data_IF_305724401771
#
_entry.id   IF_305724401771
#
_cell.length_a   1.000
_cell.length_b   1.000
_cell.length_c   1.000
_cell.angle_alpha   90.00
_cell.angle_beta   90.00
_cell.angle_gamma   90.00
#
_symmetry.space_group_name_H-M   'P 1'
#
loop_
_entity.id
_entity.type
_entity.pdbx_description
1 polymer ?
#
# COMPACT_ATOMS: atom_id res chain seq x y z
N UNK A 1 4.35 13.26 6.25
CA UNK A 1 3.13 12.33 6.69
C UNK A 1 3.65 11.29 7.10
N UNK A 2 4.39 10.57 6.53
CA UNK A 2 5.45 9.78 7.26
C UNK A 2 6.86 10.29 7.33
N UNK A 3 7.73 9.70 8.75
CA UNK A 3 8.79 9.85 8.87
C UNK A 3 9.95 8.78 8.94
N UNK A 4 10.45 8.19 8.71
CA UNK A 4 11.79 7.44 8.66
C UNK A 4 13.24 7.87 9.09
N UNK A 5 13.64 7.14 10.50
CA UNK A 5 15.11 8.03 11.13
C UNK A 5 15.91 6.36 11.38
N UNK A 6 16.64 6.78 10.49
CA UNK A 6 17.66 5.56 11.10
C UNK A 6 17.17 3.61 11.43
N UNK A 7 16.14 3.82 10.35
CA UNK A 7 15.68 2.64 10.80
C UNK A 7 16.21 1.52 10.53
N UNK A 8 16.08 0.60 11.42
CA UNK A 8 16.67 -1.23 10.76
C UNK A 8 15.65 -2.20 11.52
N UNK A 9 15.14 -3.07 10.50
CA UNK A 9 14.21 -4.01 10.64
C UNK A 9 15.16 -5.39 10.14
N UNK A 10 14.36 -6.56 11.26
CA UNK A 10 14.37 -7.51 10.98
C UNK A 10 13.68 -8.83 11.98
N UNK A 11 14.23 -10.23 11.74
CA UNK A 11 13.58 -11.02 12.60
C UNK A 11 15.15 -11.64 13.62
N UNK A 12 14.41 -11.49 15.15
CA UNK A 12 15.46 -11.72 16.11
C UNK A 12 16.93 -10.90 15.73
N UNK A 13 17.57 -11.77 15.67
CA UNK A 13 19.29 -11.32 15.49
C UNK A 13 19.49 -10.40 13.76
N UNK A 14 18.07 -11.14 13.12
CA UNK A 14 18.52 -11.17 11.83
C UNK A 14 18.14 -9.84 11.00
N UNK A 15 18.92 -9.02 10.63
CA UNK A 15 18.85 -7.52 10.13
C UNK A 15 18.58 -7.79 8.85
N UNK A 16 17.27 -7.15 7.88
CA UNK A 16 16.61 -7.14 6.85
C UNK A 16 17.40 -5.97 5.91
N UNK A 17 17.10 -4.98 6.65
CA UNK A 17 17.57 -3.87 6.10
C UNK A 17 17.85 -2.68 7.49
N UNK A 18 18.90 -1.99 6.75
CA UNK A 18 20.10 -1.20 7.80
C UNK A 18 19.74 0.30 7.79
N UNK A 19 19.52 1.22 8.49
CA UNK A 19 19.73 2.40 8.66
C UNK A 19 19.10 3.43 7.24
N UNK A 20 17.63 2.87 7.39
CA UNK A 20 16.57 4.07 6.51
C UNK A 20 16.63 5.15 7.24
N UNK A 21 16.30 5.94 6.17
CA UNK A 21 15.94 7.04 6.18
C UNK A 21 15.32 7.70 5.07
N UNK A 22 13.69 7.91 5.24
CA UNK A 22 13.32 8.92 4.25
C UNK A 22 11.72 9.57 4.58
N UNK A 23 11.28 10.33 4.03
CA UNK A 23 9.77 10.69 3.81
C UNK A 23 8.77 10.63 3.25
N UNK A 24 7.43 10.69 3.26
CA UNK A 24 6.75 10.87 2.62
C UNK A 24 6.08 11.90 3.17
N UNK A 25 5.30 12.51 1.90
CA UNK A 25 4.84 13.99 1.97
C UNK A 25 3.46 13.82 2.05
N UNK A 26 2.28 14.61 2.50
CA UNK A 26 1.03 14.98 2.56
C UNK A 26 0.43 14.85 0.82
N UNK A 27 -0.63 13.80 0.72
CA UNK A 27 -0.95 13.48 -0.56
C UNK A 27 -0.17 13.14 -1.69
N UNK A 28 0.85 12.44 -1.39
CA UNK A 28 2.08 11.72 -2.28
C UNK A 28 1.33 10.75 -2.46
N UNK A 29 1.75 9.88 -3.92
CA UNK A 29 1.82 8.27 -4.12
C UNK A 29 3.33 7.97 -4.58
N UNK A 30 3.67 7.76 -3.07
CA UNK A 30 4.79 7.46 -2.97
C UNK A 30 5.44 5.80 -3.00
N UNK A 31 6.18 4.98 -3.77
CA UNK A 31 5.98 3.99 -3.78
C UNK A 31 7.51 3.56 -3.03
N UNK A 32 7.48 2.10 -2.04
CA UNK A 32 8.71 1.37 -2.18
C UNK A 32 8.93 0.06 -3.40
N UNK A 33 9.86 0.06 -4.18
CA UNK A 33 10.17 -0.45 -4.57
C UNK A 33 11.56 -1.40 -4.43
N UNK A 34 11.65 -2.25 -5.66
CA UNK A 34 12.70 -3.13 -5.53
C UNK A 34 12.68 -4.74 -4.80
N UNK A 35 13.37 -5.40 -6.32
CA UNK A 35 13.25 -6.48 -6.04
C UNK A 35 12.68 -7.80 -4.97
N UNK A 36 12.41 -9.17 -6.11
CA UNK A 36 11.98 -10.08 -4.63
C UNK A 36 13.03 -10.37 -3.72
N UNK A 37 12.58 -10.22 -2.33
CA UNK A 37 13.63 -10.44 -1.21
C UNK A 37 14.66 -9.23 -0.79
N UNK A 38 14.29 -8.61 -1.50
CA UNK A 38 14.63 -6.96 -1.05
C UNK A 38 14.52 -6.32 0.33
N UNK A 39 13.57 -6.76 1.11
CA UNK A 39 13.01 -5.91 2.81
C UNK A 39 11.85 -5.54 1.98
N UNK A 40 10.76 -5.06 1.41
CA UNK A 40 9.66 -4.46 1.23
C UNK A 40 8.61 -4.71 2.17
N UNK A 41 8.23 -5.89 2.46
CA UNK A 41 7.40 -6.36 3.29
C UNK A 41 7.72 -5.90 4.73
N UNK A 42 9.01 -6.38 4.82
CA UNK A 42 9.61 -6.37 6.71
C UNK A 42 9.30 -4.97 6.66
N UNK A 43 9.79 -4.41 5.77
CA UNK A 43 9.60 -2.54 6.36
C UNK A 43 7.87 -1.76 6.27
N UNK A 44 7.59 -2.54 5.52
CA UNK A 44 6.09 -2.06 5.38
C UNK A 44 5.25 -2.85 6.57
N UNK A 45 5.68 -3.75 7.24
CA UNK A 45 5.07 -4.21 8.48
C UNK A 45 5.39 -3.70 9.77
N UNK A 46 6.83 -2.72 9.79
CA UNK A 46 7.24 -2.05 10.74
C UNK A 46 6.93 -0.50 10.63
N UNK A 47 6.42 0.44 9.49
CA UNK A 47 5.55 1.15 8.83
C UNK A 47 4.38 0.83 9.35
N UNK A 48 3.42 -0.14 8.92
CA UNK A 48 2.36 -0.36 10.31
C UNK A 48 2.23 -0.66 11.35
N UNK A 49 3.13 -0.82 11.97
CA UNK A 49 3.57 -1.07 13.36
C UNK A 49 2.79 -2.65 13.56
N UNK A 50 2.94 -3.18 12.34
CA UNK A 50 2.83 -4.95 12.98
C UNK A 50 4.29 -5.74 13.03
N UNK A 51 5.44 -4.90 13.44
CA UNK A 51 6.88 -5.39 13.46
C UNK A 51 7.19 -4.25 14.33
N UNK A 52 7.88 -4.35 15.16
CA UNK A 52 9.08 -3.34 15.93
C UNK A 52 10.25 -3.48 14.85
N UNK A 53 10.53 -2.16 15.17
CA UNK A 53 11.93 -1.88 14.62
C UNK A 53 13.26 -2.64 15.25
N UNK A 54 14.26 -2.81 15.11
CA UNK A 54 15.68 -3.30 15.87
C UNK A 54 15.95 -2.02 16.06
N UNK A 55 16.23 -0.76 15.83
CA UNK A 55 16.70 0.57 15.77
C UNK A 55 16.03 1.97 14.90
N UNK A 56 15.85 2.45 15.27
CA UNK A 56 15.12 3.68 14.57
C UNK A 56 14.03 3.89 14.63
N UNK A 57 13.20 5.02 14.14
CA UNK A 57 12.00 5.45 14.67
C UNK A 57 11.17 5.58 13.33
N UNK A 58 9.87 5.39 13.36
CA UNK A 58 8.71 5.68 12.49
C UNK A 58 7.46 6.47 12.85
N UNK A 59 7.36 7.64 12.43
CA UNK A 59 6.13 8.51 13.12
C UNK A 59 5.43 8.23 11.75
N UNK A 60 4.12 8.48 11.82
CA UNK A 60 3.09 8.71 10.92
C UNK A 60 2.46 9.99 11.33
N UNK A 61 1.98 11.13 10.91
CA UNK A 61 1.57 12.52 11.28
C UNK A 61 2.18 12.57 12.81
N UNK A 62 3.56 12.60 13.19
CA UNK A 62 3.98 13.13 13.91
C UNK A 62 4.09 12.33 15.16
N UNK A 63 2.89 10.96 15.16
CA UNK A 63 2.90 9.60 16.26
C UNK A 63 3.47 8.62 15.74
N UNK A 64 4.10 7.43 16.58
CA UNK A 64 3.88 6.29 16.45
C UNK A 64 2.49 5.57 16.17
N UNK A 65 3.13 4.80 14.31
CA UNK A 65 2.19 3.74 14.38
C UNK A 65 1.40 3.10 15.50
N UNK A 66 -0.11 3.21 15.53
CA UNK A 66 -0.47 2.83 16.96
C UNK A 66 -0.46 0.96 16.59
N UNK A 67 -0.63 0.61 18.24
CA UNK A 67 0.40 -1.12 18.37
C UNK A 67 -1.15 -1.52 19.15
N UNK A 68 -2.52 -0.98 19.08
CA UNK A 68 -4.02 -0.80 19.35
C UNK A 68 -4.74 0.34 19.34
N UNK A 69 -5.97 0.25 19.64
CA UNK A 69 -7.36 1.42 19.17
C UNK A 69 -7.26 0.90 17.85
N UNK A 70 -8.31 2.38 17.14
CA UNK A 70 -8.49 2.74 15.87
C UNK A 70 -7.36 3.21 15.12
N UNK A 71 -7.57 2.33 13.80
CA UNK A 71 -6.30 2.14 12.90
C UNK A 71 -6.16 3.90 12.15
N UNK A 72 -5.38 4.61 12.13
CA UNK A 72 -4.88 6.10 11.47
C UNK A 72 -4.94 6.59 9.95
N UNK A 73 -4.74 4.45 9.51
CA UNK A 73 -4.39 4.56 7.91
C UNK A 73 -5.05 3.61 7.71
N UNK A 74 -5.56 3.03 6.52
CA UNK A 74 -6.19 1.94 6.01
C UNK A 74 -4.79 0.78 5.18
N UNK A 75 -5.22 -0.09 5.21
CA UNK A 75 -3.93 -1.19 4.79
C UNK A 75 -4.58 -2.08 3.99
N UNK A 76 -3.88 -2.03 2.53
CA UNK A 76 -4.52 -3.70 1.21
C UNK A 76 -3.47 -4.57 1.65
N UNK A 77 -3.49 -5.71 1.68
CA UNK A 77 -2.84 -6.84 1.82
C UNK A 77 -2.50 -7.22 0.30
N UNK A 78 -1.52 -8.07 0.15
CA UNK A 78 -1.48 -8.55 -1.20
C UNK A 78 -2.68 -9.42 -1.78
N UNK A 79 -3.07 -10.06 -0.84
CA UNK A 79 -4.25 -10.88 -1.04
C UNK A 79 -5.44 -10.48 -1.28
N UNK A 80 -5.57 -9.24 -0.92
CA UNK A 80 -7.01 -8.37 -0.86
C UNK A 80 -7.10 -8.82 1.11
N UNK A 81 -6.81 -9.58 1.17
CA UNK A 81 -7.17 -10.10 3.02
C UNK A 81 -8.27 -10.21 3.42
N UNK A 82 -9.79 -10.09 2.29
CA UNK A 82 -10.94 -10.00 2.79
C UNK A 82 -11.41 -11.21 4.06
N UNK A 83 -12.33 -11.29 4.28
CA UNK A 83 -12.43 -12.62 5.21
C UNK A 83 -13.67 -13.13 3.97
N UNK A 84 -13.03 -14.13 3.78
CA UNK A 84 -13.82 -15.70 2.91
C UNK A 84 -15.54 -15.86 3.08
N UNK A 85 -15.84 -15.66 4.85
CA UNK A 85 -17.00 -16.08 5.15
C UNK A 85 -18.19 -14.84 4.68
N UNK A 86 -17.31 -13.73 4.54
CA UNK A 86 -18.55 -12.36 5.12
C UNK A 86 -18.42 -11.79 3.34
N UNK A 87 -19.76 -11.41 3.75
CA UNK A 87 -19.84 -10.56 2.63
C UNK A 87 -19.18 -9.16 1.70
N UNK A 88 -19.03 -8.43 0.79
CA UNK A 88 -18.58 -7.31 0.90
C UNK A 88 -19.08 -6.18 1.82
N UNK A 89 -20.26 -6.36 2.08
CA UNK A 89 -21.02 -5.05 2.89
C UNK A 89 -20.28 -5.54 4.42
N UNK A 90 -20.10 -6.77 4.86
CA UNK A 90 -19.91 -6.62 6.39
C UNK A 90 -18.22 -7.28 6.13
N UNK A 91 -17.20 -6.80 5.15
CA UNK A 91 -16.00 -6.94 5.14
C UNK A 91 -15.91 -5.05 5.70
N UNK A 92 -15.98 -4.33 4.74
CA UNK A 92 -16.23 -3.08 5.34
C UNK A 92 -16.88 -2.43 6.15
N UNK A 93 -17.63 -2.84 6.66
CA UNK A 93 -18.75 -3.08 8.47
C UNK A 93 -17.52 -3.18 9.42
N UNK A 94 -16.72 -3.90 9.21
CA UNK A 94 -16.00 -4.67 10.24
C UNK A 94 -15.28 -3.33 11.34
N UNK A 95 -14.43 -2.49 10.31
CA UNK A 95 -14.14 -1.57 11.26
C UNK A 95 -14.70 -0.21 11.89
N UNK A 96 -16.04 -0.49 11.01
CA UNK A 96 -17.03 0.84 11.43
C UNK A 96 -17.14 0.07 12.58
N UNK A 97 -18.10 -0.47 12.77
CA UNK A 97 -18.67 -1.49 14.30
C UNK A 97 -18.00 -1.61 14.57
N UNK A 98 -16.38 -2.14 14.74
CA UNK A 98 -15.42 -1.98 15.86
C UNK A 98 -15.12 -0.81 16.54
N UNK A 99 -15.13 0.29 15.89
CA UNK A 99 -14.67 1.56 16.35
C UNK A 99 -15.01 2.78 16.09
N UNK A 100 -16.65 2.42 15.95
CA UNK A 100 -16.91 3.52 16.27
C UNK A 100 -18.68 3.31 17.13
N UNK A 101 -19.23 4.40 17.53
CA UNK A 101 -20.35 4.19 18.18
C UNK A 101 -21.76 4.37 16.94
N UNK A 102 -21.49 4.40 15.95
CA UNK A 102 -22.66 4.70 14.89
C UNK A 102 -23.65 3.34 14.92
N UNK A 103 -24.90 4.08 14.28
CA UNK A 103 -26.23 3.38 14.48
C UNK A 103 -25.78 2.39 13.30
N UNK A 104 -26.69 1.12 13.14
CA UNK A 104 -26.30 -0.23 11.84
C UNK A 104 -26.55 0.76 10.85
N UNK A 105 -28.28 2.12 10.56
CA UNK A 105 -28.42 2.45 9.49
C UNK A 105 -27.08 3.37 9.32
N UNK A 106 -26.56 4.37 9.98
CA UNK A 106 -25.05 5.00 9.21
C UNK A 106 -24.82 4.20 9.12
N UNK A 107 -23.87 3.20 9.72
CA UNK A 107 -23.20 2.25 8.64
C UNK A 107 -22.94 1.62 7.49
N UNK A 108 -24.57 1.32 7.43
CA UNK A 108 -24.73 0.69 5.73
C UNK A 108 -24.63 1.73 4.69
N UNK A 109 -24.74 2.84 5.04
CA UNK A 109 -24.94 3.93 4.46
C UNK A 109 -23.36 4.09 4.31
N UNK A 110 -22.44 4.39 4.93
CA UNK A 110 -21.34 4.58 4.89
C UNK A 110 -20.42 3.64 3.70
N UNK A 111 -21.07 2.46 4.19
CA UNK A 111 -20.93 0.90 3.64
C UNK A 111 -20.93 0.83 1.98
N UNK A 112 -22.10 1.32 2.05
CA UNK A 112 -22.27 1.62 0.21
C UNK A 112 -21.50 2.49 -0.18
N UNK A 113 -21.49 3.94 0.41
CA UNK A 113 -21.00 4.99 -0.31
C UNK A 113 -19.28 4.16 -0.88
N UNK A 114 -18.63 3.40 0.69
CA UNK A 114 -17.68 3.34 0.10
C UNK A 114 -17.16 2.09 -0.65
N UNK A 115 -18.53 0.97 -1.39
CA UNK A 115 -18.15 0.36 -2.21
C UNK A 115 -18.44 1.07 -3.90
N UNK A 116 -19.69 1.96 -3.58
CA UNK A 116 -19.75 2.29 -4.84
C UNK A 116 -18.44 3.38 -5.15
N UNK A 117 -17.64 4.17 -4.26
CA UNK A 117 -16.62 4.91 -4.52
C UNK A 117 -15.07 3.99 -5.56
N UNK A 118 -15.18 2.68 -5.15
CA UNK A 118 -14.39 1.48 -5.49
C UNK A 118 -14.98 0.81 -6.93
N UNK A 119 -16.25 1.33 -7.06
CA UNK A 119 -17.25 0.74 -8.33
C UNK A 119 -17.39 -0.73 -7.87
N UNK A 120 -17.92 -1.05 -6.94
CA UNK A 120 -18.49 -2.25 -6.69
C UNK A 120 -19.85 -2.17 -6.15
N UNK A 121 -20.61 -1.02 -6.39
CA UNK A 121 -22.19 -0.53 -6.06
C UNK A 121 -23.26 -2.05 -6.79
N UNK A 122 -24.25 -2.41 -6.00
CA UNK A 122 -24.74 -3.78 -6.43
C UNK A 122 -24.13 -4.63 -5.85
N UNK A 123 -22.91 -4.98 -5.39
CA UNK A 123 -21.98 -6.13 -5.00
C UNK A 123 -21.85 -6.66 -3.31
N UNK A 124 -22.78 -5.94 -2.48
CA UNK A 124 -23.01 -5.49 -1.50
C UNK A 124 -22.92 -6.97 -0.71
N UNK A 125 -23.73 -8.31 -1.25
CA UNK A 125 -24.16 -9.05 -0.62
C UNK A 125 -23.39 -10.39 -0.93
N UNK A 126 -22.58 -10.04 -2.24
CA UNK A 126 -21.52 -10.88 -2.94
C UNK A 126 -20.40 -11.49 -1.85
N UNK A 127 -19.98 -12.72 -1.65
CA UNK A 127 -18.70 -13.18 -0.77
C UNK A 127 -17.60 -12.82 -2.07
N UNK A 128 -16.54 -13.16 -1.73
CA UNK A 128 -15.26 -12.99 -1.98
C UNK A 128 -14.92 -13.93 -2.91
N UNK A 129 -15.52 -14.84 -2.88
CA UNK A 129 -15.27 -15.99 -3.79
C UNK A 129 -16.52 -15.70 -4.77
N UNK A 130 -16.99 -15.05 -5.07
CA UNK A 130 -18.16 -15.04 -6.12
C UNK A 130 -18.22 -14.01 -6.80
N UNK A 131 -16.43 -13.45 -6.71
CA UNK A 131 -16.04 -11.85 -7.46
C UNK A 131 -14.98 -12.19 -7.95
N UNK A 132 -14.21 -10.90 -9.21
CA UNK A 132 -13.42 -11.57 -9.75
C UNK A 132 -12.16 -10.97 -8.79
N UNK A 133 -10.60 -11.07 -9.34
CA UNK A 133 -9.62 -10.56 -8.92
C UNK A 133 -9.77 -9.06 -8.16
N UNK A 134 -10.11 -8.28 -9.32
CA UNK A 134 -9.73 -7.13 -9.44
C UNK A 134 -10.91 -6.28 -8.31
N UNK A 135 -12.01 -7.37 -8.50
CA UNK A 135 -13.00 -6.55 -7.66
C UNK A 135 -12.57 -7.24 -6.10
N UNK A 136 -12.01 -8.00 -5.98
CA UNK A 136 -11.35 -8.42 -4.47
C UNK A 136 -10.46 -7.26 -4.15
N UNK A 137 -9.40 -6.75 -4.99
CA UNK A 137 -8.63 -5.91 -4.74
C UNK A 137 -9.41 -4.58 -4.39
N UNK A 138 -10.28 -3.99 -5.12
CA UNK A 138 -11.50 -2.67 -4.69
C UNK A 138 -12.08 -2.91 -3.84
N UNK A 139 -12.67 -4.00 -3.08
CA UNK A 139 -13.70 -4.20 -2.06
C UNK A 139 -11.94 -4.19 -0.58
N UNK A 140 -10.89 -4.73 -0.68
CA UNK A 140 -9.91 -4.38 0.36
C UNK A 140 -9.66 -3.15 0.29
N UNK A 141 -9.55 -2.16 -0.48
CA UNK A 141 -9.19 -0.46 -0.58
C UNK A 141 -10.83 -0.29 -0.15
N UNK A 142 -11.86 -0.46 -0.43
CA UNK A 142 -13.06 0.17 0.13
C UNK A 142 -13.03 -0.41 1.54
N UNK A 143 -12.49 -1.65 2.47
CA UNK A 143 -12.55 -1.83 3.60
C UNK A 143 -11.18 -0.76 4.46
N UNK A 144 -10.11 -0.80 3.82
CA UNK A 144 -9.18 0.19 3.97
C UNK A 144 -9.61 1.71 3.94
N UNK A 145 -10.33 2.21 3.26
CA UNK A 145 -11.14 3.62 3.71
C UNK A 145 -12.06 3.62 4.59
N UNK A 146 -12.72 2.33 4.79
CA UNK A 146 -13.87 2.60 5.82
C UNK A 146 -14.02 4.00 6.97
N UNK A 147 -13.12 3.49 7.66
CA UNK A 147 -12.68 5.16 8.82
C UNK A 147 -12.12 6.18 8.25
N UNK A 148 -12.32 6.52 6.80
CA UNK A 148 -11.99 7.57 6.42
C UNK A 148 -10.25 8.23 6.34
N UNK A 149 -9.07 7.05 6.35
CA UNK A 149 -7.99 7.24 6.62
C UNK A 149 -7.44 8.38 5.91
N UNK A 150 -6.68 9.09 6.44
CA UNK A 150 -5.89 10.30 5.56
C UNK A 150 -4.29 9.38 4.82
N UNK A 151 -4.39 8.05 5.13
CA UNK A 151 -2.97 6.98 4.63
C UNK A 151 -3.60 6.34 3.97
N UNK A 152 -3.18 5.59 3.14
CA UNK A 152 -3.01 4.33 2.42
C UNK A 152 -1.96 3.56 2.87
N UNK A 153 -1.88 2.40 3.04
CA UNK A 153 -0.92 1.25 2.70
C UNK A 153 -1.44 -0.01 1.53
N UNK A 154 -0.63 0.42 0.99
CA UNK A 154 -1.08 -0.96 -0.60
C UNK A 154 0.20 -1.78 -1.00
N UNK A 155 -0.06 -3.37 -0.79
CA UNK A 155 1.14 -3.89 -0.87
C UNK A 155 0.74 -5.20 -1.97
N UNK A 156 1.61 -4.66 -3.03
CA UNK A 156 1.43 -5.29 -4.42
C UNK A 156 -0.05 -4.94 -5.01
N UNK A 157 -0.90 -4.24 -5.04
CA UNK A 157 -2.26 -4.21 -5.46
C UNK A 157 -2.42 -4.91 -6.70
N UNK A 158 -1.69 -4.45 -7.36
CA UNK A 158 -1.86 -4.89 -8.81
C UNK A 158 -1.60 -6.61 -9.16
N UNK A 159 -0.92 -7.48 -8.02
CA UNK A 159 0.00 -8.71 -8.40
C UNK A 159 -1.14 -9.57 -8.43
N UNK A 160 -1.23 -10.09 -9.98
CA UNK A 160 -1.96 -11.38 -10.24
C UNK A 160 -3.14 -10.52 -11.08
N UNK A 161 -3.02 -9.41 -11.08
CA UNK A 161 -4.30 -8.98 -12.18
C UNK A 161 -3.62 -9.06 -13.88
N UNK A 162 -5.15 -9.11 -14.72
CA UNK A 162 -4.36 -8.49 -15.88
C UNK A 162 -4.38 -6.98 -16.35
N UNK A 163 -3.30 -6.48 -17.74
CA UNK A 163 -3.16 -5.40 -17.59
C UNK A 163 -4.09 -4.77 -17.62
N UNK A 164 -5.34 -5.07 -18.09
CA UNK A 164 -6.60 -4.00 -18.10
C UNK A 164 -7.34 -3.64 -16.52
N UNK A 165 -7.48 -4.78 -15.85
CA UNK A 165 -7.50 -4.69 -14.49
C UNK A 165 -6.53 -4.04 -13.94
N UNK A 166 -5.42 -3.59 -14.13
CA UNK A 166 -4.25 -3.43 -12.81
C UNK A 166 -4.32 -1.64 -13.37
N UNK A 167 -4.53 -1.50 -14.82
CA UNK A 167 -4.74 -0.07 -15.20
C UNK A 167 -6.14 0.69 -14.48
N UNK A 168 -7.39 -0.25 -14.60
CA UNK A 168 -8.93 0.40 -14.16
C UNK A 168 -8.06 0.11 -12.42
N UNK A 169 -6.92 -0.15 -11.93
CA UNK A 169 -6.55 -0.30 -10.78
C UNK A 169 -5.88 1.01 -9.92
N UNK A 170 -4.66 1.34 -10.82
CA UNK A 170 -4.13 2.31 -10.67
C UNK A 170 -4.82 3.70 -10.83
N UNK A 171 -5.75 3.62 -11.85
CA UNK A 171 -6.73 4.82 -12.22
C UNK A 171 -7.37 5.26 -10.88
N UNK A 172 -8.25 4.10 -9.74
CA UNK A 172 -8.92 4.27 -9.10
C UNK A 172 -8.05 5.19 -7.84
N UNK A 173 -6.45 4.47 -7.90
CA UNK A 173 -5.79 4.82 -6.84
C UNK A 173 -5.52 6.88 -6.82
N UNK A 174 -5.17 6.79 -7.99
CA UNK A 174 -4.95 7.86 -8.29
C UNK A 174 -5.97 9.14 -8.21
N UNK A 175 -7.38 8.50 -8.54
CA UNK A 175 -8.58 9.19 -8.12
C UNK A 175 -8.78 9.43 -7.16
N UNK A 176 -8.63 8.43 -5.84
CA UNK A 176 -8.89 8.12 -4.73
C UNK A 176 -7.53 9.38 -4.14
N UNK A 177 -6.37 9.03 -4.60
CA UNK A 177 -5.51 10.46 -4.07
C UNK A 177 -6.22 11.69 -4.51
N UNK A 178 -6.46 12.33 -5.61
CA UNK A 178 -6.76 13.27 -6.33
C UNK A 178 -7.82 13.95 -5.85
N UNK A 179 -8.92 13.56 -5.55
CA UNK A 179 -10.08 13.85 -5.19
C UNK A 179 -10.30 13.76 -3.62
N UNK A 180 -9.88 13.17 -2.85
CA UNK A 180 -10.30 13.03 -1.05
C UNK A 180 -8.73 13.25 -0.98
N UNK A 181 -7.58 13.56 -1.28
CA UNK A 181 -6.21 14.15 -0.61
C UNK A 181 -5.67 12.84 0.06
N UNK A 182 -6.13 11.84 0.02
CA UNK A 182 -5.58 10.28 0.70
C UNK A 182 -3.74 10.37 0.33
N UNK A 183 -2.69 10.31 0.46
CA UNK A 183 -1.62 10.24 0.97
C UNK A 183 -1.45 8.20 0.65
N UNK A 184 -1.07 7.83 -0.43
CA UNK A 184 -0.39 6.87 -0.58
C UNK A 184 0.80 6.15 -0.47
N UNK A 185 0.74 4.74 0.02
CA UNK A 185 2.48 4.07 0.00
C UNK A 185 2.23 3.09 -0.55
N UNK A 186 2.97 2.72 -2.19
CA UNK A 186 2.81 1.38 -2.55
C UNK A 186 3.91 0.59 -2.41
N UNK A 187 3.34 -0.31 -2.14
CA UNK A 187 4.82 -1.41 -2.52
C UNK A 187 4.80 -2.51 -3.59
N UNK A 188 5.27 -1.98 -4.65
CA UNK A 188 5.45 -2.74 -5.97
C UNK A 188 6.53 -3.04 -6.32
N UNK A 189 6.82 -4.00 -7.61
CA UNK A 189 7.62 -3.89 -8.67
C UNK A 189 7.24 -4.49 -9.71
N UNK A 190 5.83 -3.63 -9.60
CA UNK A 190 5.07 -3.52 -11.30
C UNK A 190 5.65 -2.10 -12.33
N UNK A 191 6.35 -1.97 -12.94
CA UNK A 191 6.77 -0.73 -13.96
C UNK A 191 5.36 0.26 -14.52
N UNK A 192 4.54 -0.46 -14.88
CA UNK A 192 3.46 0.12 -15.45
C UNK A 192 2.61 1.26 -14.39
N UNK A 193 2.55 0.14 -13.07
CA UNK A 193 1.90 1.42 -11.95
C UNK A 193 2.72 2.36 -11.48
N UNK A 194 4.13 1.69 -11.60
CA UNK A 194 5.16 2.70 -10.96
C UNK A 194 5.52 4.05 -11.70
N UNK A 195 5.32 3.86 -12.99
CA UNK A 195 5.38 5.61 -14.20
C UNK A 195 3.34 6.41 -14.43
N UNK A 196 2.98 5.16 -13.95
CA UNK A 196 1.73 5.26 -14.15
C UNK A 196 1.18 6.65 -12.85
N UNK A 197 1.17 6.44 -12.02
CA UNK A 197 0.86 7.23 -10.64
C UNK A 197 1.92 7.35 -9.44
N UNK A 198 2.84 6.76 -9.63
CA UNK A 198 3.59 6.83 -8.68
C UNK A 198 4.85 8.54 -8.69
N UNK A 199 4.29 9.41 -7.96
CA UNK A 199 5.31 10.76 -7.75
C UNK A 199 6.63 10.92 -7.33
N UNK A 200 6.71 9.58 -6.53
CA UNK A 200 8.25 9.83 -5.59
C UNK A 200 8.65 8.08 -4.95
N UNK A 201 9.77 7.67 -5.18
CA UNK A 201 9.96 6.41 -4.37
C UNK A 201 11.30 6.42 -3.46
N UNK A 202 11.46 5.42 -3.01
CA UNK A 202 12.95 4.50 -2.46
C UNK A 202 12.62 3.22 -2.63
N UNK A 203 14.09 3.02 -3.78
CA UNK A 203 14.04 1.29 -4.02
C UNK A 203 15.24 0.74 -2.80
N UNK A 204 14.57 -0.08 -2.54
CA UNK A 204 15.50 -1.16 -1.94
C UNK A 204 16.29 -2.41 -2.84
N UNK A 205 17.59 -2.81 -1.66
CA UNK A 205 18.30 -3.75 -2.59
C UNK A 205 18.52 -4.70 -1.35
N UNK A 206 18.30 -5.63 -1.51
CA UNK A 206 18.76 -6.71 -0.22
C UNK A 206 19.89 -7.17 -0.33
N UNK A 207 20.90 -6.99 -1.07
CA UNK A 207 22.22 -6.88 -0.70
C UNK A 207 23.36 -5.54 -0.19
N UNK A 208 22.40 -4.20 -0.54
CA UNK A 208 22.87 -3.48 0.25
C UNK A 208 22.12 -3.31 1.88
N UNK A 209 20.98 -3.94 1.88
CA UNK A 209 20.37 -4.27 3.33
C UNK A 209 19.88 -2.90 3.51
N UNK A 210 19.50 -1.83 2.27
CA UNK A 210 19.22 -0.46 2.40
C UNK A 210 18.51 0.26 1.16
N UNK A 211 18.77 1.35 1.33
CA UNK A 211 17.64 1.99 -0.21
C UNK A 211 19.27 2.37 -0.89
N UNK A 212 18.82 2.09 -2.20
CA UNK A 212 19.90 2.47 -3.31
C UNK A 212 19.64 3.48 -4.30
N UNK A 213 18.39 3.68 -3.78
CA UNK A 213 18.06 5.04 -4.54
C UNK A 213 16.88 5.68 -4.11
N UNK A 214 16.54 7.08 -4.12
CA UNK A 214 15.30 8.00 -3.88
C UNK A 214 14.89 9.19 -5.47
N UNK A 215 14.09 9.03 -5.38
CA UNK A 215 13.47 10.41 -6.29
C UNK A 215 12.13 9.97 -6.92
N UNK A 216 11.99 10.81 -8.13
CA UNK A 216 11.06 10.44 -9.52
C UNK A 216 11.19 8.98 -9.94
N UNK A 217 10.72 8.38 -10.06
CA UNK A 217 10.74 7.19 -11.04
C UNK A 217 11.45 7.57 -12.30
N UNK A 218 10.68 8.44 -13.20
CA UNK A 218 11.25 8.55 -14.25
C UNK A 218 12.14 9.10 -14.42
N UNK A 219 13.04 9.96 -13.50
CA UNK A 219 14.38 10.88 -13.23
C UNK A 219 15.16 9.43 -12.65
N UNK A 220 14.78 8.29 -11.67
CA UNK A 220 15.82 7.07 -11.56
C UNK A 220 16.09 6.43 -13.00
N UNK A 221 15.11 6.09 -13.56
CA UNK A 221 15.03 5.44 -14.99
C UNK A 221 16.20 6.13 -15.56
N UNK A 222 15.83 7.28 -16.11
CA UNK A 222 16.82 8.11 -17.14
C UNK A 222 18.27 8.20 -16.85
N UNK A 223 18.30 8.52 -15.36
CA UNK A 223 19.65 9.80 -15.08
C UNK A 223 20.47 8.65 -13.85
N UNK A 224 20.22 7.59 -13.17
CA UNK A 224 20.64 6.70 -11.76
C UNK A 224 21.67 6.41 -12.68
N UNK A 225 22.95 6.60 -12.05
CA UNK A 225 24.20 6.08 -11.83
C UNK A 225 24.37 4.87 -11.19
N UNK A 226 23.37 4.41 -10.60
CA UNK A 226 23.18 2.98 -9.86
C UNK A 226 22.85 1.94 -11.11
N UNK A 227 23.54 0.78 -11.40
CA UNK A 227 23.46 0.08 -12.06
C UNK A 227 22.31 -1.15 -11.94
N UNK A 228 22.35 -0.94 -10.64
CA UNK A 228 20.92 -1.74 -9.91
C UNK A 228 19.39 -1.49 -10.35
N UNK A 229 19.82 -0.11 -10.04
CA UNK A 229 18.04 0.82 -10.36
C UNK A 229 18.48 1.17 -11.57
N UNK A 230 18.94 1.39 -12.37
CA UNK A 230 18.48 0.70 -14.43
C UNK A 230 18.24 -0.30 -14.89
N UNK A 231 19.10 -1.46 -14.31
CA UNK A 231 18.14 -2.80 -14.69
C UNK A 231 17.16 -3.36 -14.07
N UNK A 232 16.42 -2.51 -12.73
CA UNK A 232 15.12 -2.19 -12.30
C UNK A 232 14.28 -1.73 -13.37
N UNK A 233 14.56 -0.40 -14.02
CA UNK A 233 13.59 0.21 -14.57
C UNK A 233 13.53 0.06 -16.23
N UNK A 234 14.95 -0.87 -16.47
CA UNK A 234 15.22 -1.16 -17.84
C UNK A 234 15.53 -2.42 -17.92
N UNK A 235 14.51 -3.71 -17.76
CA UNK A 235 14.64 -4.96 -17.78
C UNK A 235 14.67 -5.23 -19.24
N UNK A 236 15.78 -6.08 -19.03
CA UNK A 236 16.34 -6.35 -20.41
C UNK A 236 15.89 -8.09 -20.61
N UNK A 237 14.70 -7.87 -21.51
CA UNK A 237 14.20 -8.80 -22.44
C UNK A 237 15.21 -9.68 -22.91
N UNK A 238 15.30 -10.76 -21.43
CA UNK A 238 16.83 -12.13 -22.07
C UNK A 238 15.72 -12.81 -23.67
N UNK A 239 16.68 -12.57 -24.53
CA UNK A 239 16.19 -13.03 -26.14
C UNK A 239 15.94 -14.14 -25.35
N UNK A 240 15.32 -14.99 -26.25
CA UNK A 240 14.98 -16.82 -25.87
C UNK A 240 15.75 -17.59 -26.54
#
# INVERSE_FOLDING_TARGET
>A
MIEVEHLTVGYGDSVVLENLDFMVSRGDVFAILGGSGSGKSTLLRALIGLQEPLHGTVRIAGAHPPRGGAPTYGVLFQSGALFGSMTLAQNVALALAKWTNLDPRTIDTIVRSKLRLVGLEGFENHLPAEISGGMKKRGGIARALALDPSLLFLDEPSAGLDPVTSAELDDLIATLNASLGVTTVIVTHELRSIFAIVRHCVMLDGRARGIIARGEPAALRDGSAEPRVRAFFNPRTRAA
#
